data_IF_595810206091
#
_entry.id   IF_595810206091
#
_cell.length_a   1.000
_cell.length_b   1.000
_cell.length_c   1.000
_cell.angle_alpha   90.00
_cell.angle_beta   90.00
_cell.angle_gamma   90.00
#
_symmetry.space_group_name_H-M   'P 1'
#
loop_
_entity.id
_entity.type
_entity.pdbx_description
1 polymer ?
#
# COMPACT_ATOMS: atom_id res chain seq x y z
N UNK A 1 -8.14 34.49 -21.59
CA UNK A 1 -7.17 33.31 -22.05
C UNK A 1 -7.34 32.76 -23.07
N UNK A 2 -6.41 32.03 -23.73
CA UNK A 2 -6.20 31.96 -25.09
C UNK A 2 -7.48 30.64 -25.50
N UNK A 3 -7.96 30.69 -26.91
CA UNK A 3 -9.03 29.92 -26.90
C UNK A 3 -8.26 28.57 -27.81
N UNK A 4 -8.57 27.74 -27.65
CA UNK A 4 -8.42 26.59 -28.30
C UNK A 4 -8.87 26.46 -29.95
N UNK A 5 -7.83 25.79 -30.52
CA UNK A 5 -7.76 26.16 -32.18
C UNK A 5 -7.54 24.76 -32.56
N UNK A 6 -7.14 23.74 -32.21
CA UNK A 6 -7.03 22.52 -32.67
C UNK A 6 -5.67 21.31 -32.04
N UNK A 7 -5.92 20.06 -32.66
CA UNK A 7 -4.88 19.36 -31.83
C UNK A 7 -3.51 19.02 -33.05
N UNK A 8 -2.70 19.09 -32.79
CA UNK A 8 -1.49 18.89 -33.61
C UNK A 8 -0.53 17.56 -32.87
N UNK A 9 -0.14 17.11 -33.73
CA UNK A 9 1.33 16.52 -33.32
C UNK A 9 2.47 16.82 -33.30
N UNK A 10 3.43 16.67 -32.37
CA UNK A 10 4.27 17.17 -31.59
C UNK A 10 6.06 16.45 -32.77
N UNK A 11 6.74 16.92 -32.74
CA UNK A 11 7.42 16.31 -33.52
C UNK A 11 8.33 14.78 -32.89
N UNK A 12 7.57 14.71 -31.68
CA UNK A 12 8.20 13.56 -31.20
C UNK A 12 6.75 12.70 -31.25
N UNK A 13 5.89 12.71 -32.02
CA UNK A 13 4.67 11.87 -32.66
C UNK A 13 3.36 11.95 -31.29
N UNK A 14 3.69 13.40 -30.26
CA UNK A 14 2.74 13.36 -29.40
C UNK A 14 1.68 14.09 -29.68
N UNK A 15 0.57 14.07 -28.93
CA UNK A 15 -1.13 14.68 -29.59
C UNK A 15 -0.92 16.10 -28.70
N UNK A 16 -0.65 17.08 -28.98
CA UNK A 16 -1.31 18.47 -28.40
C UNK A 16 -2.10 19.32 -28.79
N UNK A 17 -2.42 20.11 -27.87
CA UNK A 17 -3.56 21.11 -27.96
C UNK A 17 -2.90 22.40 -28.11
N UNK A 18 -3.11 23.01 -29.47
CA UNK A 18 -2.91 24.31 -29.60
C UNK A 18 -3.56 25.06 -29.44
N UNK A 19 -3.32 26.18 -28.14
CA UNK A 19 -4.20 27.29 -27.97
C UNK A 19 -3.68 29.12 -28.52
N UNK A 20 -4.27 29.91 -29.84
CA UNK A 20 -3.74 31.04 -29.75
C UNK A 20 -4.91 31.68 -29.93
N UNK A 21 -4.17 33.06 -30.09
CA UNK A 21 -4.99 34.14 -29.90
C UNK A 21 -5.87 34.53 -31.36
N UNK A 22 -6.16 35.26 -31.45
CA UNK A 22 -6.85 35.77 -33.02
C UNK A 22 -5.90 36.93 -33.73
N UNK A 23 -5.44 36.68 -35.06
CA UNK A 23 -3.99 37.43 -35.06
C UNK A 23 -4.39 39.29 -35.04
N UNK A 24 -5.65 39.42 -35.10
CA UNK A 24 -6.30 40.80 -35.27
C UNK A 24 -6.25 41.16 -33.82
N UNK A 25 -6.38 40.96 -32.53
CA UNK A 25 -6.43 40.83 -31.30
C UNK A 25 -4.63 41.09 -30.93
N UNK A 26 -4.13 40.52 -31.98
CA UNK A 26 -2.73 40.81 -31.72
C UNK A 26 -2.11 41.85 -31.99
N UNK A 27 -2.73 42.04 -33.29
CA UNK A 27 -1.92 43.26 -34.24
C UNK A 27 -1.76 44.78 -33.40
N UNK A 28 -3.03 45.02 -33.42
CA UNK A 28 -3.54 46.11 -32.50
C UNK A 28 -3.34 46.53 -31.00
N UNK A 29 -2.42 45.13 -30.39
CA UNK A 29 -2.24 45.44 -28.71
C UNK A 29 -0.95 45.57 -28.42
N UNK A 30 -0.90 47.04 -27.10
CA UNK A 30 0.08 47.20 -27.02
C UNK A 30 0.70 46.83 -26.40
N UNK A 31 0.54 45.51 -25.95
CA UNK A 31 1.58 45.03 -25.10
C UNK A 31 2.63 43.80 -26.06
N UNK A 32 2.13 43.75 -27.56
CA UNK A 32 2.31 42.82 -28.33
C UNK A 32 4.17 42.81 -28.05
N UNK A 33 5.31 44.12 -28.01
CA UNK A 33 6.49 43.86 -28.03
C UNK A 33 7.02 42.97 -26.59
N UNK A 34 5.98 42.93 -25.64
CA UNK A 34 6.47 42.24 -24.32
C UNK A 34 5.94 40.87 -24.14
N UNK A 35 4.44 40.49 -24.88
CA UNK A 35 4.11 39.41 -24.70
C UNK A 35 4.00 38.48 -26.11
N UNK A 36 5.04 38.67 -27.43
CA UNK A 36 5.11 38.01 -28.50
C UNK A 36 6.09 38.92 -29.61
N UNK A 37 7.52 39.07 -28.99
CA UNK A 37 8.26 40.25 -29.88
C UNK A 37 8.59 39.47 -30.80
N UNK A 38 8.68 38.31 -30.95
CA UNK A 38 9.07 37.46 -32.68
C UNK A 38 8.05 36.96 -33.38
N UNK A 39 6.82 36.54 -33.31
CA UNK A 39 5.84 35.74 -32.91
C UNK A 39 4.36 37.14 -33.48
N UNK A 40 3.68 36.75 -34.69
CA UNK A 40 2.67 37.63 -34.77
C UNK A 40 1.65 37.34 -34.46
N UNK A 41 1.56 36.32 -33.30
CA UNK A 41 0.03 36.40 -32.18
C UNK A 41 0.66 35.45 -31.08
N UNK A 42 0.13 35.58 -29.70
CA UNK A 42 0.46 34.62 -28.85
C UNK A 42 0.19 33.26 -29.38
N UNK A 43 0.76 32.18 -28.72
CA UNK A 43 0.71 30.60 -28.91
C UNK A 43 0.73 30.04 -27.61
N UNK A 44 0.15 29.59 -27.50
CA UNK A 44 0.56 28.37 -26.37
C UNK A 44 0.05 26.64 -26.45
N UNK A 45 1.51 26.10 -26.12
CA UNK A 45 0.90 24.27 -26.53
C UNK A 45 0.97 24.11 -25.25
N UNK A 46 -0.24 22.86 -25.08
CA UNK A 46 -0.21 21.86 -24.05
C UNK A 46 -0.14 20.83 -24.64
N UNK A 47 0.33 19.42 -23.47
CA UNK A 47 0.38 17.91 -23.86
C UNK A 47 -1.69 17.78 -23.82
N UNK A 48 -1.96 17.21 -24.87
CA UNK A 48 -3.08 16.51 -24.49
C UNK A 48 -4.06 15.73 -23.51
N UNK A 49 -2.90 15.10 -22.88
CA UNK A 49 -2.86 14.29 -21.70
C UNK A 49 -2.44 15.43 -20.60
N UNK A 50 -2.26 16.59 -20.89
CA UNK A 50 -2.19 17.63 -19.27
C UNK A 50 -3.04 17.43 -17.99
N UNK A 51 -3.93 17.11 -18.38
CA UNK A 51 -5.30 16.69 -17.71
C UNK A 51 -5.09 15.47 -16.73
N UNK A 52 -4.56 14.24 -17.42
CA UNK A 52 -4.13 13.29 -16.59
C UNK A 52 -3.03 13.21 -16.13
N UNK A 53 -2.01 14.07 -16.76
CA UNK A 53 -0.92 14.18 -15.97
C UNK A 53 -0.97 15.10 -14.54
N UNK A 54 -1.83 15.83 -14.69
CA UNK A 54 -2.18 16.79 -13.30
C UNK A 54 -2.34 15.96 -12.37
N UNK A 55 -3.56 15.06 -12.84
CA UNK A 55 -4.03 13.89 -11.95
C UNK A 55 -3.26 12.77 -11.16
N UNK A 56 -2.57 12.80 -12.09
CA UNK A 56 -1.13 11.91 -11.41
C UNK A 56 -0.52 12.45 -10.72
N UNK A 57 0.17 13.83 -10.58
CA UNK A 57 0.66 14.59 -10.15
C UNK A 57 0.25 14.74 -8.71
N UNK A 58 -1.18 15.46 -8.65
CA UNK A 58 -1.69 15.75 -7.59
C UNK A 58 -1.65 14.37 -6.69
N UNK A 59 -2.15 13.10 -7.24
CA UNK A 59 -2.39 12.00 -6.10
C UNK A 59 -0.68 11.85 -5.81
N UNK A 60 0.02 11.81 -6.67
CA UNK A 60 1.28 11.49 -6.33
C UNK A 60 1.97 11.94 -4.99
N UNK A 61 1.85 13.45 -4.69
CA UNK A 61 2.12 14.72 -3.85
C UNK A 61 1.68 14.76 -2.65
N UNK A 62 0.29 13.92 -2.80
CA UNK A 62 -0.52 13.85 -1.61
C UNK A 62 -0.24 12.98 -0.83
N UNK A 63 -0.38 13.21 0.52
CA UNK A 63 0.32 12.35 1.88
C UNK A 63 -0.42 10.90 1.78
N UNK A 64 -0.90 10.63 1.04
CA UNK A 64 -1.23 8.91 0.98
C UNK A 64 -0.32 8.41 -0.20
N UNK A 65 -0.18 10.00 -1.31
CA UNK A 65 1.26 9.12 -2.62
C UNK A 65 2.01 9.03 -1.79
N UNK A 66 2.53 9.82 -1.31
CA UNK A 66 3.62 9.62 -0.78
C UNK A 66 4.13 8.73 0.23
N UNK A 67 3.09 8.52 0.83
CA UNK A 67 3.27 7.31 2.23
C UNK A 67 3.58 5.87 1.18
N UNK A 68 2.41 5.48 0.71
CA UNK A 68 2.71 4.59 -0.72
C UNK A 68 3.65 3.88 -1.29
N UNK A 69 4.29 5.69 -1.94
CA UNK A 69 5.66 5.50 -2.58
C UNK A 69 6.50 5.20 -1.79
N UNK A 70 6.80 5.58 -0.47
CA UNK A 70 7.66 5.25 0.45
C UNK A 70 7.57 3.45 0.96
N UNK A 71 6.11 2.97 1.09
CA UNK A 71 5.90 1.74 1.20
C UNK A 71 6.46 0.90 -0.15
N UNK A 72 6.39 0.61 -1.31
CA UNK A 72 6.43 0.71 -2.09
C UNK A 72 8.22 0.49 -2.59
N UNK A 73 9.29 1.62 -2.18
CA UNK A 73 10.18 1.63 -2.04
C UNK A 73 11.10 0.65 -1.28
N UNK A 74 10.36 0.45 0.08
CA UNK A 74 10.77 -0.51 0.98
C UNK A 74 10.74 -2.20 0.46
N UNK A 75 9.41 -2.59 0.03
CA UNK A 75 8.62 -3.76 -0.12
C UNK A 75 8.84 -4.10 -1.54
N UNK A 76 8.73 -3.51 -2.52
CA UNK A 76 8.27 -3.93 -4.07
C UNK A 76 9.15 -3.86 -4.45
N UNK A 77 10.01 -2.50 -4.55
CA UNK A 77 11.01 -1.94 -5.74
C UNK A 77 12.49 -3.29 -5.17
N UNK A 78 12.80 -3.48 -4.02
CA UNK A 78 14.01 -4.59 -3.90
C UNK A 78 13.70 -6.09 -4.29
N UNK A 79 12.42 -6.16 -4.35
CA UNK A 79 12.25 -7.73 -4.92
C UNK A 79 12.20 -7.51 -6.21
N UNK A 80 11.71 -6.38 -7.00
CA UNK A 80 12.10 -6.45 -8.47
C UNK A 80 13.63 -6.38 -8.69
N UNK A 81 14.53 -5.26 -8.39
CA UNK A 81 15.71 -5.59 -8.52
C UNK A 81 16.54 -6.75 -8.40
N UNK A 82 16.38 -7.48 -7.49
CA UNK A 82 16.77 -8.76 -7.28
C UNK A 82 16.13 -9.67 -8.37
N UNK A 83 15.25 -9.31 -8.62
CA UNK A 83 14.51 -10.47 -10.04
C UNK A 83 14.69 -10.40 -10.98
N UNK A 84 15.19 -8.90 -11.56
CA UNK A 84 15.87 -8.48 -12.70
C UNK A 84 17.33 -8.67 -12.68
N UNK A 85 17.95 -8.58 -11.62
CA UNK A 85 19.74 -8.87 -11.76
C UNK A 85 20.30 -10.18 -11.25
N UNK A 86 19.02 -10.82 -10.15
CA UNK A 86 20.48 -11.82 -9.18
C UNK A 86 19.26 -13.58 -10.69
N UNK A 87 18.15 -13.18 -10.45
CA UNK A 87 17.41 -14.25 -11.44
C UNK A 87 17.22 -14.14 -12.80
N UNK A 88 18.17 -13.28 -13.40
CA UNK A 88 18.73 -13.07 -14.80
C UNK A 88 17.27 -12.39 -15.57
N UNK A 89 15.73 -11.76 -15.00
CA UNK A 89 14.54 -11.21 -15.37
C UNK A 89 14.35 -10.52 -16.54
N UNK A 90 16.03 -10.16 -16.83
CA UNK A 90 16.25 -8.79 -17.63
C UNK A 90 15.46 -8.96 -19.15
N UNK A 91 16.27 -10.62 -19.48
CA UNK A 91 15.10 -10.58 -20.66
C UNK A 91 14.90 -12.30 -20.64
N UNK A 92 13.67 -12.81 -20.77
CA UNK A 92 13.17 -14.02 -20.71
C UNK A 92 13.15 -14.51 -21.97
N UNK A 93 13.74 -15.95 -21.82
CA UNK A 93 14.47 -16.98 -22.61
C UNK A 93 13.26 -17.40 -23.66
N UNK A 94 12.25 -17.90 -23.25
CA UNK A 94 10.72 -18.42 -23.50
C UNK A 94 10.00 -17.69 -24.65
N UNK A 95 9.79 -18.02 -25.82
CA UNK A 95 8.70 -18.09 -26.83
C UNK A 95 7.42 -17.80 -26.24
N UNK A 96 6.92 -17.01 -26.56
CA UNK A 96 5.19 -16.91 -26.01
C UNK A 96 5.12 -16.20 -24.67
N UNK A 97 3.81 -15.56 -24.87
CA UNK A 97 2.96 -15.10 -22.73
C UNK A 97 3.25 -15.93 -22.39
N UNK A 98 2.49 -17.29 -22.80
CA UNK A 98 1.81 -18.16 -21.51
C UNK A 98 3.24 -18.96 -21.04
N UNK A 99 4.55 -19.25 -21.41
CA UNK A 99 5.93 -19.53 -21.16
C UNK A 99 6.82 -18.64 -19.98
N UNK A 100 6.41 -17.13 -21.12
CA UNK A 100 7.00 -16.50 -20.17
C UNK A 100 6.31 -16.00 -18.40
N UNK A 101 5.07 -16.19 -18.74
CA UNK A 101 4.13 -15.87 -17.40
C UNK A 101 4.53 -17.17 -16.44
N UNK A 102 5.17 -18.65 -16.73
CA UNK A 102 5.14 -19.80 -16.49
C UNK A 102 6.15 -19.47 -15.27
N UNK A 103 7.74 -18.98 -16.34
CA UNK A 103 8.88 -18.52 -15.58
C UNK A 103 8.63 -17.20 -14.87
N UNK A 104 8.04 -16.54 -15.03
CA UNK A 104 8.01 -15.24 -13.98
C UNK A 104 7.66 -15.69 -12.91
N UNK A 105 6.24 -16.64 -12.74
CA UNK A 105 5.83 -17.38 -11.40
C UNK A 105 6.85 -18.35 -10.24
N UNK A 106 7.58 -19.10 -11.96
CA UNK A 106 8.50 -20.06 -10.99
C UNK A 106 9.19 -19.16 -10.08
N UNK A 107 9.91 -18.45 -10.86
CA UNK A 107 11.53 -16.74 -10.12
C UNK A 107 10.63 -16.35 -8.96
N UNK A 108 9.67 -16.10 -8.93
CA UNK A 108 8.06 -15.74 -7.76
C UNK A 108 8.61 -16.67 -6.56
N UNK A 109 8.23 -17.81 -6.83
CA UNK A 109 8.24 -18.47 -5.94
C UNK A 109 9.28 -19.37 -5.10
N UNK A 110 10.53 -19.33 -6.38
CA UNK A 110 12.12 -19.21 -6.14
C UNK A 110 12.32 -18.22 -4.34
N UNK A 111 12.23 -16.98 -5.20
CA UNK A 111 12.42 -15.78 -4.45
C UNK A 111 11.55 -15.99 -2.90
N UNK A 112 10.50 -16.07 -2.89
CA UNK A 112 9.77 -16.21 -1.73
C UNK A 112 10.15 -17.20 -0.77
N UNK A 113 10.35 -18.15 -1.34
CA UNK A 113 11.09 -19.64 -0.83
C UNK A 113 12.73 -18.90 -0.21
N UNK A 114 13.09 -18.42 -1.26
CA UNK A 114 14.53 -18.18 -0.37
C UNK A 114 14.38 -17.12 0.51
N UNK A 115 13.02 -16.06 0.63
CA UNK A 115 13.01 -15.44 1.77
C UNK A 115 12.55 -15.85 2.60
N UNK A 116 11.93 -17.20 2.75
CA UNK A 116 10.86 -17.80 3.90
C UNK A 116 12.41 -18.65 4.67
N UNK A 117 13.09 -18.99 3.84
CA UNK A 117 14.54 -19.84 4.54
C UNK A 117 15.36 -18.72 5.52
N UNK A 118 14.95 -17.45 4.77
CA UNK A 118 15.74 -16.33 5.59
C UNK A 118 15.55 -16.29 6.88
N UNK A 119 14.68 -16.32 6.99
CA UNK A 119 13.07 -15.44 7.87
C UNK A 119 13.44 -15.94 9.61
N UNK A 120 13.99 -15.06 10.05
CA UNK A 120 13.94 -15.43 11.66
C UNK A 120 12.75 -14.71 12.48
N UNK A 121 12.07 -15.35 13.04
CA UNK A 121 10.92 -15.14 13.58
C UNK A 121 11.37 -14.17 14.54
N UNK A 122 10.95 -13.10 15.02
CA UNK A 122 11.04 -12.34 16.93
C UNK A 122 10.41 -12.58 17.64
N UNK A 123 10.56 -13.85 18.44
CA UNK A 123 9.87 -13.97 19.49
C UNK A 123 9.55 -12.85 20.19
N UNK A 124 8.12 -12.32 20.25
CA UNK A 124 7.98 -11.41 21.47
C UNK A 124 8.59 -11.76 22.35
N UNK A 125 8.93 -10.66 23.57
CA UNK A 125 9.79 -10.99 24.79
C UNK A 125 8.50 -10.83 25.73
N UNK A 126 7.99 -11.84 26.04
CA UNK A 126 6.50 -12.13 27.12
C UNK A 126 7.41 -11.86 28.61
N UNK A 127 7.27 -10.20 29.18
CA UNK A 127 7.73 -10.09 30.50
C UNK A 127 6.77 -10.88 31.89
N UNK A 128 7.06 -12.58 32.21
CA UNK A 128 6.29 -12.95 32.77
C UNK A 128 6.28 -11.90 34.63
N UNK A 129 5.25 -11.02 34.83
CA UNK A 129 5.36 -10.88 35.88
C UNK A 129 4.36 -11.70 37.01
N UNK A 130 5.27 -11.98 38.20
CA UNK A 130 4.98 -12.92 39.11
C UNK A 130 4.40 -12.40 39.71
N UNK A 131 2.65 -12.28 39.79
CA UNK A 131 1.92 -11.49 40.71
C UNK A 131 1.87 -12.61 42.15
N UNK A 132 2.46 -11.86 43.32
CA UNK A 132 2.21 -12.33 44.90
C UNK A 132 0.92 -12.91 44.68
N UNK A 133 0.70 -14.18 45.41
CA UNK A 133 -1.10 -14.54 45.77
C UNK A 133 -1.35 -13.60 47.28
N UNK A 134 -2.17 -12.93 46.72
CA UNK A 134 -3.19 -12.04 47.72
C UNK A 134 -3.28 -12.75 48.58
N UNK A 135 -2.92 -12.08 50.12
CA UNK A 135 -3.35 -12.61 51.45
C UNK A 135 -4.48 -12.39 51.53
N UNK A 136 -4.93 -13.89 52.22
CA UNK A 136 -6.56 -13.69 52.42
C UNK A 136 -6.80 -13.35 53.54
N UNK A 137 -7.34 -11.63 53.01
CA UNK A 137 -7.89 -11.27 54.30
C UNK A 137 -9.03 -11.93 55.06
N UNK A 138 -9.32 -11.35 56.48
CA UNK A 138 -9.59 -11.97 57.39
C UNK A 138 -11.84 -12.05 56.64
N UNK A 139 -11.78 -11.97 55.77
CA UNK A 139 -13.47 -11.99 55.50
C UNK A 139 -13.80 -12.72 54.38
N UNK A 140 -12.59 -13.59 53.75
CA UNK A 140 -12.80 -14.42 52.85
C UNK A 140 -13.92 -15.64 52.98
N UNK A 141 -14.75 -15.86 54.14
CA UNK A 141 -15.75 -16.53 54.65
C UNK A 141 -17.14 -16.16 54.35
N UNK A 142 -16.98 -14.61 54.17
CA UNK A 142 -18.56 -13.72 54.07
C UNK A 142 -19.32 -14.11 52.93
N UNK A 143 -18.53 -14.25 51.71
CA UNK A 143 -18.64 -14.66 50.41
C UNK A 143 -18.96 -16.04 50.02
N UNK A 144 -18.47 -16.98 50.70
CA UNK A 144 -19.05 -18.40 50.54
C UNK A 144 -20.45 -19.05 51.10
N UNK A 145 -20.55 -18.01 52.18
CA UNK A 145 -22.12 -18.37 52.77
C UNK A 145 -23.21 -17.83 51.80
N UNK A 146 -23.05 -17.03 50.78
CA UNK A 146 -24.35 -16.14 49.94
C UNK A 146 -24.04 -16.95 48.97
N UNK A 147 -23.40 -18.14 48.65
CA UNK A 147 -23.20 -19.10 47.30
C UNK A 147 -24.17 -20.30 47.32
N UNK A 148 -24.35 -21.00 48.63
CA UNK A 148 -25.02 -21.96 48.87
C UNK A 148 -26.18 -22.18 49.30
N UNK A 149 -27.06 -21.25 49.17
CA UNK A 149 -28.17 -20.70 49.45
C UNK A 149 -29.19 -20.98 48.13
N UNK A 150 -28.74 -21.61 47.14
CA UNK A 150 -30.21 -21.86 46.05
C UNK A 150 -30.04 -23.44 46.04
N UNK A 151 -30.71 -24.07 46.32
CA UNK A 151 -30.60 -25.77 46.54
C UNK A 151 -32.19 -25.95 45.67
N UNK A 152 -31.45 -26.81 44.96
CA UNK A 152 -32.45 -27.88 43.88
C UNK A 152 -32.65 -27.15 42.31
N UNK A 153 -32.17 -27.24 41.74
CA UNK A 153 -32.52 -28.20 40.22
C UNK A 153 -31.72 -29.33 40.00
N UNK A 154 -31.68 -30.56 39.78
CA UNK A 154 -31.42 -31.74 39.22
C UNK A 154 -30.40 -31.29 37.98
N UNK A 155 -29.23 -31.82 37.60
CA UNK A 155 -29.01 -32.79 36.48
C UNK A 155 -28.07 -33.78 36.80
N UNK A 156 -28.04 -35.03 36.77
CA UNK A 156 -26.82 -36.13 37.13
C UNK A 156 -25.56 -35.87 36.45
N UNK A 157 -24.71 -36.63 37.60
CA UNK A 157 -23.73 -37.03 36.99
C UNK A 157 -23.21 -37.97 35.77
N UNK A 158 -22.46 -37.42 35.33
CA UNK A 158 -21.36 -38.75 34.54
C UNK A 158 -20.31 -38.50 34.32
N UNK A 159 -19.45 -39.23 34.92
CA UNK A 159 -18.33 -39.39 34.72
C UNK A 159 -16.72 -38.82 34.00
N UNK A 160 -15.45 -38.78 35.12
CA UNK A 160 -14.49 -38.89 34.27
C UNK A 160 -13.88 -38.69 33.14
N UNK A 161 -12.96 -37.82 32.66
CA UNK A 161 -11.55 -38.23 31.68
C UNK A 161 -10.83 -36.61 32.01
N UNK A 162 -9.38 -37.77 32.07
CA UNK A 162 -7.85 -36.89 31.90
C UNK A 162 -7.94 -36.49 30.68
N UNK A 163 -6.61 -35.16 30.66
CA UNK A 163 -7.15 -34.01 29.99
C UNK A 163 -6.21 -34.37 28.72
N UNK A 164 -6.93 -33.88 27.20
CA UNK A 164 -6.16 -33.81 26.16
C UNK A 164 -6.27 -32.18 25.72
N UNK A 165 -5.01 -31.87 26.12
CA UNK A 165 -4.60 -30.33 25.68
C UNK A 165 -5.81 -29.57 24.50
N UNK A 166 -6.33 -28.23 25.47
CA UNK A 166 -7.07 -27.95 23.74
C UNK A 166 -6.86 -26.11 24.19
N UNK A 167 -7.30 -25.45 23.70
CA UNK A 167 -6.79 -23.95 23.41
C UNK A 167 -6.24 -23.08 24.42
N UNK A 168 -4.83 -22.32 24.08
CA UNK A 168 -4.98 -21.00 24.70
C UNK A 168 -5.97 -19.93 24.32
N UNK A 169 -6.36 -19.23 24.94
CA UNK A 169 -6.58 -18.19 24.54
C UNK A 169 -6.25 -17.02 25.39
N UNK A 170 -4.60 -16.32 25.14
CA UNK A 170 -4.10 -15.47 25.26
C UNK A 170 -4.77 -14.50 24.15
N UNK A 171 -5.26 -13.21 25.08
CA UNK A 171 -5.40 -11.57 24.78
C UNK A 171 -4.25 -11.27 24.63
N UNK A 172 -3.76 -11.34 23.30
CA UNK A 172 -2.77 -10.39 22.72
C UNK A 172 -3.45 -9.16 22.53
N UNK A 173 -3.13 -7.80 23.22
CA UNK A 173 -3.49 -6.41 22.86
C UNK A 173 -2.12 -5.98 22.89
N UNK A 174 -1.65 -6.11 21.10
CA UNK A 174 -0.83 -5.02 20.57
C UNK A 174 -1.24 -3.85 20.29
N UNK A 175 -0.83 -2.58 20.87
CA UNK A 175 -0.65 -1.43 20.70
C UNK A 175 0.13 -0.95 19.84
N UNK A 176 -0.76 0.01 18.77
CA UNK A 176 -0.03 0.55 17.31
C UNK A 176 1.28 1.25 17.35
#
# INVERSE_FOLDING_TARGET
MLPFRNYATSKDGNWVKNYRAAYQDCQHCPLKMSCTPAAPQQKFVRSAFDAAYRRAWHRQHSRAGQQMRRLRQRTVEPVFGSLLHHYGLRRVGTKGQAAAHKTMLLSAIAYNLKKLLKHQPKQPASVALALYPAQQGPYSSLFSAWLTDSNSLQVSSLTECLPTWSSATATTICSI
#
